data_IF_643241431783
#
_entry.id   IF_643241431783
#
_cell.length_a   1.000
_cell.length_b   1.000
_cell.length_c   1.000
_cell.angle_alpha   90.00
_cell.angle_beta   90.00
_cell.angle_gamma   90.00
#
_symmetry.space_group_name_H-M   'P 1'
#
loop_
_entity.id
_entity.type
_entity.pdbx_description
1 polymer ?
#
# COMPACT_ATOMS: atom_id res chain seq x y z
N UNK A 1 6.97 -14.06 12.36
CA UNK A 1 6.17 -12.68 12.76
C UNK A 1 4.88 -12.94 11.92
N UNK A 2 3.22 -13.33 12.98
CA UNK A 2 2.07 -12.65 12.32
C UNK A 2 2.16 -11.68 11.66
N UNK A 3 1.38 -11.51 10.51
CA UNK A 3 1.80 -10.08 9.72
C UNK A 3 0.22 -9.61 10.05
N UNK A 4 -0.14 -8.15 10.41
CA UNK A 4 -1.58 -7.52 10.57
C UNK A 4 -1.71 -6.75 9.58
N UNK A 5 -2.77 -6.11 9.24
CA UNK A 5 -3.02 -4.98 8.63
C UNK A 5 -3.74 -4.10 9.65
N UNK A 6 -3.37 -3.14 8.84
CA UNK A 6 -3.93 -1.66 10.29
C UNK A 6 -4.48 -0.75 9.57
N UNK A 7 -5.43 -0.15 10.47
CA UNK A 7 -6.82 0.85 9.56
C UNK A 7 -6.42 2.37 10.82
N UNK A 8 -6.04 3.05 9.85
CA UNK A 8 -6.10 4.59 10.50
C UNK A 8 -7.58 5.10 10.98
N UNK A 9 -7.34 5.26 12.35
CA UNK A 9 -8.68 5.75 12.99
C UNK A 9 -8.42 7.00 13.43
N UNK A 10 -7.53 7.97 13.82
CA UNK A 10 -7.16 9.19 13.75
C UNK A 10 -5.73 9.27 13.27
N UNK A 11 -5.07 10.53 13.01
CA UNK A 11 -3.92 10.96 12.71
C UNK A 11 -3.46 10.80 11.64
N UNK A 12 -2.32 11.21 10.82
CA UNK A 12 -1.33 11.15 10.43
C UNK A 12 -0.24 10.35 9.93
N UNK A 13 -0.29 9.45 8.58
CA UNK A 13 1.25 8.39 8.85
C UNK A 13 1.80 8.97 7.31
N UNK A 14 2.89 8.45 7.12
CA UNK A 14 3.47 8.88 5.76
C UNK A 14 3.83 7.23 5.46
N UNK A 15 3.73 6.67 4.15
CA UNK A 15 4.80 5.55 3.66
C UNK A 15 6.12 6.36 3.39
N UNK A 16 6.89 5.35 3.33
CA UNK A 16 8.85 5.92 3.04
C UNK A 16 9.00 4.72 2.35
N UNK A 17 9.14 4.46 1.09
CA UNK A 17 10.70 3.39 0.33
C UNK A 17 11.86 3.65 0.24
N UNK A 18 12.53 2.52 0.61
CA UNK A 18 14.15 2.88 0.66
C UNK A 18 14.14 2.41 -1.04
N UNK A 19 15.13 3.50 -1.61
CA UNK A 19 15.52 3.10 -3.25
C UNK A 19 17.40 3.65 -3.07
N UNK A 20 17.98 2.71 -3.53
CA UNK A 20 19.32 3.13 -3.68
C UNK A 20 19.84 4.10 -2.18
N UNK A 21 19.56 3.67 -1.39
CA UNK A 21 19.64 4.59 -0.08
C UNK A 21 19.07 5.91 -0.02
N UNK A 22 18.05 6.18 -0.56
CA UNK A 22 17.23 7.38 -0.77
C UNK A 22 15.64 6.78 -0.03
N UNK A 23 15.48 7.56 0.80
CA UNK A 23 14.04 7.51 1.33
C UNK A 23 13.15 8.12 0.17
N UNK A 24 12.38 7.86 -0.55
CA UNK A 24 11.31 8.00 -1.12
C UNK A 24 9.85 8.28 -0.49
N UNK A 25 9.10 9.15 -0.53
CA UNK A 25 7.66 9.09 -0.08
C UNK A 25 6.79 9.07 -0.96
N UNK A 26 6.12 7.43 -0.56
CA UNK A 26 5.10 7.22 -1.59
C UNK A 26 3.41 8.30 -0.61
N UNK A 27 3.66 8.76 -0.32
CA UNK A 27 2.60 9.72 0.01
C UNK A 27 2.09 9.66 1.53
N UNK A 28 1.14 10.09 1.67
CA UNK A 28 0.25 10.44 2.97
C UNK A 28 -0.45 9.82 3.49
N UNK A 29 -0.88 8.94 4.59
CA UNK A 29 -2.68 8.20 5.09
C UNK A 29 -3.12 8.76 6.10
N UNK A 30 -4.59 8.98 6.31
CA UNK A 30 -5.08 9.68 6.84
C UNK A 30 -5.86 8.88 7.61
N UNK A 31 -7.47 9.25 8.60
CA UNK A 31 -8.27 8.47 9.29
C UNK A 31 -9.39 7.50 7.86
N UNK A 32 -9.17 6.09 8.19
CA UNK A 32 -10.01 5.56 7.02
C UNK A 32 -9.04 4.87 5.66
N UNK A 33 -7.86 5.13 6.07
CA UNK A 33 -6.98 4.25 5.36
C UNK A 33 -6.21 3.48 5.76
N UNK A 34 -5.63 2.04 5.41
CA UNK A 34 -5.39 0.95 5.70
C UNK A 34 -3.55 0.51 5.02
N UNK A 35 -2.99 0.10 6.01
CA UNK A 35 -1.64 -0.19 5.62
C UNK A 35 -1.56 -1.29 6.18
N UNK A 36 -0.99 -2.56 5.04
CA UNK A 36 -0.26 -3.80 5.21
C UNK A 36 -1.47 -4.81 4.71
N UNK A 37 -2.02 -4.15 3.55
CA UNK A 37 -2.93 -4.56 2.94
C UNK A 37 -2.88 -5.44 1.54
N UNK A 38 -1.52 -4.90 0.89
CA UNK A 38 -0.84 -5.42 -0.09
C UNK A 38 0.23 -6.75 0.31
N UNK A 39 0.80 -6.88 1.37
CA UNK A 39 1.48 -8.03 2.63
C UNK A 39 0.17 -8.84 2.48
N UNK A 40 -0.69 -8.61 2.70
CA UNK A 40 -1.91 -9.77 3.18
C UNK A 40 -2.87 -10.30 2.10
N UNK A 41 -2.65 -9.56 1.26
CA UNK A 41 -3.56 -10.36 0.08
C UNK A 41 -2.97 -10.51 -0.98
N UNK A 42 -1.63 -10.18 -1.28
CA UNK A 42 -0.84 -10.83 -2.30
C UNK A 42 0.02 -11.51 -2.25
N UNK A 43 0.39 -11.82 -0.39
CA UNK A 43 2.08 -12.50 -0.05
C UNK A 43 2.95 -12.29 -0.52
N UNK A 44 2.81 -10.19 -0.61
CA UNK A 44 4.52 -9.60 -1.09
C UNK A 44 5.20 -9.37 0.16
N UNK A 45 6.11 -9.66 -0.06
CA UNK A 45 7.21 -8.79 1.00
C UNK A 45 6.50 -7.14 1.29
N UNK A 46 7.38 -6.84 2.47
CA UNK A 46 6.66 -5.48 2.83
C UNK A 46 7.88 -4.94 2.17
N UNK A 47 7.36 -3.46 1.22
CA UNK A 47 8.13 -3.36 0.40
C UNK A 47 8.62 -1.64 1.03
N UNK A 48 7.48 -1.10 1.45
CA UNK A 48 7.94 0.44 2.45
C UNK A 48 7.72 -0.04 3.84
N UNK A 49 7.84 1.23 4.30
CA UNK A 49 8.28 1.62 6.18
C UNK A 49 6.66 2.41 6.19
N UNK A 50 6.07 2.76 7.03
CA UNK A 50 4.71 3.25 7.65
C UNK A 50 5.04 4.10 8.83
N UNK A 51 5.69 5.69 8.87
CA UNK A 51 5.74 6.25 10.11
C UNK A 51 4.85 7.36 10.55
N UNK A 52 4.29 7.48 11.91
CA UNK A 52 3.43 8.51 12.22
C UNK A 52 4.02 9.74 12.12
N UNK A 53 3.44 10.71 11.01
CA UNK A 53 3.71 11.90 11.24
C UNK A 53 2.84 12.89 12.09
N UNK A 54 2.08 12.15 12.78
CA UNK A 54 1.12 13.12 14.12
C UNK A 54 0.85 11.70 14.65
N UNK A 55 0.21 12.13 16.25
CA UNK A 55 -0.13 11.28 16.93
C UNK A 55 -1.30 10.09 15.91
N UNK A 56 -1.71 9.22 16.03
CA UNK A 56 -1.92 8.52 15.40
C UNK A 56 -2.57 7.26 16.05
N UNK A 57 -4.13 6.41 15.87
CA UNK A 57 -4.77 5.60 16.80
C UNK A 57 -5.24 4.33 15.50
N UNK A 58 -4.77 3.48 15.51
CA UNK A 58 -4.72 2.49 14.58
C UNK A 58 -5.87 1.20 15.36
N UNK A 59 -6.46 0.69 14.58
CA UNK A 59 -6.75 -0.55 14.77
C UNK A 59 -6.03 -1.87 13.87
N UNK A 60 -5.61 -2.56 15.06
CA UNK A 60 -4.57 -3.72 14.38
C UNK A 60 -5.68 -5.30 13.91
N UNK A 61 -5.36 -5.54 12.81
CA UNK A 61 -6.38 -6.63 12.38
C UNK A 61 -5.61 -7.70 12.19
N UNK A 62 -4.92 -9.05 12.45
CA UNK A 62 -4.12 -9.81 12.03
C UNK A 62 -4.64 -10.25 10.64
N UNK A 63 -3.64 -10.38 9.73
CA UNK A 63 -3.77 -10.61 8.38
C UNK A 63 -4.69 -11.96 7.91
N UNK A 64 -4.73 -13.15 8.93
CA UNK A 64 -5.71 -14.21 8.82
C UNK A 64 -7.20 -13.83 8.84
N UNK A 65 -7.69 -12.77 9.82
CA UNK A 65 -8.25 -12.77 10.46
C UNK A 65 -9.33 -11.82 9.16
N UNK A 66 -8.57 -10.54 8.59
CA UNK A 66 -8.47 -9.85 7.77
C UNK A 66 -9.50 -10.22 6.31
N UNK A 67 -8.52 -11.62 5.41
CA UNK A 67 -9.39 -12.48 4.92
C UNK A 67 -9.96 -13.00 5.31
N UNK A 68 -10.64 -13.48 5.88
CA UNK A 68 -11.90 -14.63 6.67
C UNK A 68 -12.93 -13.43 6.53
N UNK A 69 -12.59 -11.73 7.00
CA UNK A 69 -13.62 -11.04 7.01
C UNK A 69 -14.11 -10.31 5.61
N UNK A 70 -12.91 -10.29 4.78
CA UNK A 70 -13.20 -9.66 3.20
C UNK A 70 -13.98 -10.93 2.56
N UNK A 71 -13.67 -12.27 2.51
CA UNK A 71 -14.03 -13.47 2.19
C UNK A 71 -15.90 -13.78 2.73
N UNK A 72 -16.30 -12.94 3.99
CA UNK A 72 -17.19 -13.07 4.67
C UNK A 72 -18.49 -11.81 4.03
N UNK A 73 -17.40 -10.96 3.49
CA UNK A 73 -18.50 -9.36 3.30
C UNK A 73 -17.88 -9.03 2.02
N UNK A 74 -18.73 -9.56 1.24
CA UNK A 74 -18.20 -8.84 -0.69
C UNK A 74 -18.46 -7.56 -0.63
N UNK A 75 -19.14 -6.15 -0.19
CA UNK A 75 -19.49 -5.20 -0.14
C UNK A 75 -17.85 -4.46 0.48
N UNK A 76 -17.56 -4.69 1.54
CA UNK A 76 -16.37 -5.02 2.11
C UNK A 76 -14.89 -5.05 1.28
N UNK A 77 -14.94 -6.42 0.67
CA UNK A 77 -13.79 -6.70 -0.14
C UNK A 77 -13.70 -5.78 -1.59
N UNK A 78 -15.00 -5.83 -2.04
CA UNK A 78 -14.91 -4.79 -3.42
C UNK A 78 -14.28 -3.30 -3.14
N UNK A 79 -14.89 -2.70 -1.69
CA UNK A 79 -14.13 -1.51 -1.22
C UNK A 79 -12.43 -1.71 -1.22
N UNK A 80 -12.41 -2.61 -0.33
CA UNK A 80 -10.71 -2.68 -0.32
C UNK A 80 -10.42 -2.75 -0.87
N UNK A 81 -10.60 -3.58 -2.64
CA UNK A 81 -9.52 -3.85 -3.73
C UNK A 81 -10.38 -2.82 -4.53
N UNK A 82 -10.84 -1.85 -4.24
CA UNK A 82 -11.45 -0.49 -5.04
C UNK A 82 -10.08 0.54 -4.20
N UNK A 83 -9.93 0.62 -3.25
CA UNK A 83 -8.53 1.39 -2.74
C UNK A 83 -7.05 0.94 -2.73
N UNK A 84 -7.27 -0.36 -2.87
CA UNK A 84 -6.40 -0.79 -3.49
C UNK A 84 -5.91 -0.83 -4.74
N UNK A 85 -6.71 -0.38 -5.95
CA UNK A 85 -6.31 -0.18 -7.29
C UNK A 85 -5.87 1.46 -7.19
N UNK A 86 -6.50 1.92 -6.21
CA UNK A 86 -6.20 3.36 -6.57
C UNK A 86 -5.12 4.18 -6.18
N UNK A 87 -4.57 3.00 -5.40
CA UNK A 87 -3.20 3.23 -4.26
C UNK A 87 -1.89 2.51 -5.01
N UNK A 88 -2.18 1.35 -5.76
CA UNK A 88 -1.47 0.59 -6.03
C UNK A 88 -0.60 1.53 -7.74
N UNK A 89 -1.93 1.89 -7.99
CA UNK A 89 -1.28 2.74 -9.44
C UNK A 89 -0.47 4.22 -8.79
N UNK A 90 -0.75 4.57 -7.88
CA UNK A 90 -0.24 5.82 -6.86
C UNK A 90 1.34 5.56 -6.59
N UNK A 91 1.32 4.39 -5.83
CA UNK A 91 2.48 4.21 -5.17
C UNK A 91 3.36 3.58 -5.76
N UNK A 92 2.99 2.98 -7.34
CA UNK A 92 4.02 2.67 -8.46
C UNK A 92 4.77 3.49 -9.65
N UNK A 93 3.47 4.87 -9.77
CA UNK A 93 4.20 5.67 -10.63
C UNK A 93 4.95 6.37 -9.22
N UNK A 94 4.62 6.51 -8.33
CA UNK A 94 5.27 7.33 -7.46
C UNK A 94 7.06 6.81 -7.22
N UNK A 95 7.16 5.44 -7.05
CA UNK A 95 8.46 4.79 -7.09
C UNK A 95 9.13 4.26 -8.05
N UNK A 96 8.32 4.58 -9.63
CA UNK A 96 9.12 4.33 -10.91
C UNK A 96 9.90 5.69 -11.27
N UNK A 97 11.67 5.78 -11.32
CA UNK A 97 12.16 6.89 -11.71
C UNK A 97 11.82 7.83 -13.06
N UNK A 98 10.72 7.14 -13.77
CA UNK A 98 10.59 8.09 -15.03
C UNK A 98 9.15 9.21 -14.29
N UNK A 99 8.86 8.67 -13.22
CA UNK A 99 7.29 9.88 -13.30
C UNK A 99 7.81 10.22 -11.65
N UNK A 100 8.89 10.39 -10.91
CA UNK A 100 9.83 11.24 -9.91
C UNK A 100 9.75 12.38 -10.44
N UNK A 101 9.49 12.82 -11.99
CA UNK A 101 9.34 14.16 -12.35
C UNK A 101 8.28 14.33 -13.57
N UNK A 102 6.82 14.48 -12.99
CA UNK A 102 6.06 14.99 -13.15
C UNK A 102 5.32 14.62 -15.19
N UNK A 103 4.76 13.45 -15.42
CA UNK A 103 3.54 13.75 -16.14
C UNK A 103 2.68 12.51 -16.21
N UNK A 104 1.55 13.34 -15.63
CA UNK A 104 0.05 12.40 -15.24
C UNK A 104 -0.66 11.66 -16.40
N UNK A 105 0.07 11.82 -18.14
CA UNK A 105 -0.48 11.70 -19.15
C UNK A 105 -0.80 10.33 -19.87
N UNK A 106 -0.03 9.38 -19.30
CA UNK A 106 0.11 7.92 -19.35
C UNK A 106 0.40 6.86 -18.41
N UNK A 107 -1.15 6.08 -17.94
CA UNK A 107 -1.00 5.49 -17.14
C UNK A 107 -0.68 4.35 -17.63
N UNK A 108 0.00 3.65 -16.87
CA UNK A 108 0.78 1.89 -17.01
C UNK A 108 -0.25 1.15 -16.86
N UNK A 109 -1.06 -0.36 -17.69
CA UNK A 109 -1.67 -1.23 -16.92
C UNK A 109 -0.79 -1.83 -16.04
N UNK A 110 -1.78 -1.73 -15.12
CA UNK A 110 -1.40 -2.91 -13.89
C UNK A 110 -1.07 -3.69 -14.06
N UNK A 111 -0.86 -4.51 -14.57
CA UNK A 111 -0.35 -5.76 -15.26
C UNK A 111 1.33 -6.01 -15.14
N UNK A 112 1.44 -4.53 -16.14
CA UNK A 112 3.19 -3.76 -15.99
C UNK A 112 3.63 -3.33 -14.94
N UNK A 113 2.87 -2.68 -14.52
CA UNK A 113 3.60 -1.96 -13.42
C UNK A 113 3.48 -3.29 -11.89
N UNK A 114 3.09 -4.17 -12.03
CA UNK A 114 2.78 -5.24 -11.08
C UNK A 114 3.86 -6.49 -11.62
N UNK A 115 4.34 -6.42 -12.88
CA UNK A 115 5.46 -6.58 -13.33
C UNK A 115 6.66 -6.48 -13.21
N UNK A 116 7.05 -4.86 -13.32
CA UNK A 116 7.38 -4.25 -12.90
C UNK A 116 8.37 -4.28 -11.57
N UNK A 117 7.34 -4.39 -10.39
CA UNK A 117 7.52 -3.87 -9.00
C UNK A 117 7.55 -5.85 -8.95
N UNK A 118 7.45 -6.95 -9.31
CA UNK A 118 7.67 -8.44 -9.30
C UNK A 118 8.79 -8.47 -9.11
N UNK A 119 9.46 -8.15 -10.54
CA UNK A 119 10.87 -8.48 -10.90
C UNK A 119 12.20 -6.84 -10.08
N UNK A 120 11.55 -6.34 -9.23
CA UNK A 120 12.32 -5.34 -8.36
C UNK A 120 12.61 -6.17 -7.15
N UNK A 121 11.52 -6.68 -6.58
CA UNK A 121 11.16 -7.17 -4.94
C UNK A 121 10.70 -9.10 -4.76
N UNK A 122 10.72 -9.59 -5.93
CA UNK A 122 10.34 -10.95 -5.97
C UNK A 122 11.81 -11.73 -6.70
N UNK A 123 12.74 -11.84 -6.43
CA UNK A 123 13.91 -12.58 -6.92
C UNK A 123 14.60 -12.42 -5.08
#
# INVERSE_FOLDING_TARGET
MEDSVYVLLTGEVEIIENVDDKQISLGKLRKGDIVGEIGALFSLPRIASVTATRPSVVLEVPSKDFAELLNKTPILQGAVYQRLYERSLKTAMQSLPVFTQQDNSNMPELSRVLKCWGSKYLN
#
